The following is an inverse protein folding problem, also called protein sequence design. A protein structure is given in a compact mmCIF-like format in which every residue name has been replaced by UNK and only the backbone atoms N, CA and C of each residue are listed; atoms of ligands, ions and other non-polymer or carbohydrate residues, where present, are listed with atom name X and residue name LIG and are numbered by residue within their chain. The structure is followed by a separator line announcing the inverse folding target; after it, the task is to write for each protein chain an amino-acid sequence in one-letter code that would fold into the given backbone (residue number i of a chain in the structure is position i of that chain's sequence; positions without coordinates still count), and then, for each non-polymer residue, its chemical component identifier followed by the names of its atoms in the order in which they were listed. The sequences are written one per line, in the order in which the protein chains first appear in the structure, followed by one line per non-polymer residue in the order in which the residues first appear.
data_IF_226096006111
#
_entry.id   IF_226096006111
#
_cell.length_a   1.000
_cell.length_b   1.000
_cell.length_c   1.000
_cell.angle_alpha   90.00
_cell.angle_beta   90.00
_cell.angle_gamma   90.00
#
_symmetry.space_group_name_H-M   'P 1'
#
loop_
_entity.id
_entity.type
_entity.pdbx_description
1 polymer ?
#
# COMPACT_ATOMS: atom_id res chain seq x y z
N UNK A 1 99.00 -20.52 -31.30
CA UNK A 1 98.65 -20.57 -29.80
C UNK A 1 98.10 -19.81 -29.78
N UNK A 2 96.74 -19.95 -29.25
CA UNK A 2 95.45 -19.54 -29.18
C UNK A 2 95.36 -17.64 -28.84
N UNK A 3 95.11 -16.45 -29.05
CA UNK A 3 94.02 -16.06 -28.92
C UNK A 3 93.28 -15.75 -27.66
N UNK A 4 92.93 -14.42 -27.88
CA UNK A 4 91.49 -14.04 -26.86
C UNK A 4 91.42 -12.35 -26.89
N UNK A 5 91.31 -12.00 -27.91
CA UNK A 5 90.85 -10.47 -28.15
C UNK A 5 89.77 -10.36 -26.69
N UNK A 6 89.84 -8.69 -26.43
CA UNK A 6 88.98 -7.76 -25.72
C UNK A 6 87.52 -8.29 -25.87
N UNK A 7 87.11 -8.58 -25.15
CA UNK A 7 85.63 -8.33 -24.62
C UNK A 7 85.45 -7.43 -23.76
N UNK A 8 84.80 -6.09 -24.28
CA UNK A 8 84.59 -5.30 -23.53
C UNK A 8 82.95 -5.58 -23.17
N UNK A 9 82.57 -5.34 -21.76
CA UNK A 9 81.43 -5.89 -21.66
C UNK A 9 80.46 -4.46 -21.67
N UNK A 10 79.91 -4.28 -22.84
CA UNK A 10 79.03 -3.72 -23.04
C UNK A 10 77.86 -3.22 -22.20
N UNK A 11 77.30 -2.27 -21.25
CA UNK A 11 76.72 -2.22 -20.31
C UNK A 11 75.47 -2.06 -20.54
N UNK A 12 74.59 -2.41 -21.93
CA UNK A 12 73.82 -2.18 -22.28
C UNK A 12 73.08 -4.09 -22.10
N UNK A 13 73.30 -5.12 -21.29
CA UNK A 13 72.39 -6.09 -21.15
C UNK A 13 72.51 -6.26 -19.62
N UNK A 14 70.65 -5.96 -19.67
CA UNK A 14 69.81 -6.38 -18.79
C UNK A 14 68.54 -5.87 -18.68
N UNK A 15 68.35 -4.78 -19.41
CA UNK A 15 66.78 -4.05 -19.38
C UNK A 15 66.19 -5.51 -19.59
N UNK A 16 65.43 -5.22 -18.15
CA UNK A 16 64.44 -6.31 -18.65
C UNK A 16 63.13 -6.33 -19.56
N UNK A 17 63.02 -6.99 -20.60
CA UNK A 17 61.47 -6.47 -21.57
C UNK A 17 60.31 -6.24 -20.42
N UNK A 18 60.08 -5.02 -20.67
CA UNK A 18 58.97 -3.98 -19.95
C UNK A 18 57.98 -5.40 -20.39
N UNK A 19 56.68 -5.27 -19.77
CA UNK A 19 55.83 -6.32 -20.03
C UNK A 19 54.84 -5.66 -20.63
N UNK A 20 54.42 -6.00 -21.92
CA UNK A 20 53.85 -6.18 -22.96
C UNK A 20 51.81 -6.23 -22.41
N UNK A 21 51.61 -5.37 -21.70
CA UNK A 21 50.45 -5.39 -20.94
C UNK A 21 49.37 -5.73 -22.42
N UNK A 22 48.77 -6.77 -22.69
CA UNK A 22 48.18 -7.50 -23.62
C UNK A 22 46.68 -6.74 -23.60
N UNK A 23 46.47 -6.00 -24.79
CA UNK A 23 45.31 -5.02 -24.87
C UNK A 23 44.06 -6.14 -24.73
N UNK A 24 44.33 -6.94 -25.12
CA UNK A 24 43.04 -7.73 -24.65
C UNK A 24 42.44 -8.36 -23.31
N UNK A 25 43.69 -8.50 -22.54
CA UNK A 25 43.85 -8.80 -21.00
C UNK A 25 42.56 -7.80 -20.32
N UNK A 26 43.28 -6.25 -20.62
CA UNK A 26 42.65 -4.96 -20.37
C UNK A 26 41.00 -5.09 -20.60
N UNK A 27 40.94 -5.59 -22.31
CA UNK A 27 39.17 -5.33 -22.99
C UNK A 27 38.24 -6.15 -22.04
N UNK A 28 39.53 -7.75 -21.51
CA UNK A 28 38.47 -8.64 -20.60
C UNK A 28 38.34 -8.04 -19.24
N UNK A 29 39.19 -6.91 -18.87
CA UNK A 29 38.94 -6.94 -17.49
C UNK A 29 37.70 -5.58 -17.72
N UNK A 30 38.00 -5.01 -18.69
CA UNK A 30 36.75 -3.94 -18.93
C UNK A 30 35.85 -4.44 -18.88
N UNK A 31 35.54 -5.59 -19.48
CA UNK A 31 34.00 -6.61 -19.62
C UNK A 31 33.57 -6.95 -18.81
N UNK A 32 34.76 -7.80 -17.36
CA UNK A 32 34.54 -7.71 -16.30
C UNK A 32 33.63 -6.59 -15.73
N UNK A 33 34.09 -5.88 -15.32
CA UNK A 33 34.07 -4.46 -14.61
C UNK A 33 32.80 -4.10 -14.89
N UNK A 34 32.64 -3.90 -16.71
CA UNK A 34 30.84 -3.13 -16.58
C UNK A 34 29.89 -4.61 -16.32
N UNK A 35 30.36 -6.06 -16.79
CA UNK A 35 29.42 -6.81 -16.17
C UNK A 35 29.17 -6.57 -14.43
N UNK A 36 30.29 -6.74 -13.94
CA UNK A 36 30.14 -6.16 -12.21
C UNK A 36 29.07 -5.18 -12.07
N UNK A 37 29.53 -4.05 -12.38
CA UNK A 37 28.87 -2.59 -12.32
C UNK A 37 27.35 -3.23 -13.20
N UNK A 38 27.02 -3.62 -14.30
CA UNK A 38 25.31 -4.07 -14.59
C UNK A 38 24.82 -4.49 -13.37
N UNK A 39 25.77 -5.86 -13.14
CA UNK A 39 25.13 -6.47 -11.64
C UNK A 39 24.48 -6.05 -10.34
N UNK A 40 25.44 -4.70 -10.27
CA UNK A 40 25.15 -3.94 -9.11
C UNK A 40 23.98 -2.78 -9.68
N UNK A 41 23.84 -2.54 -10.61
CA UNK A 41 22.83 -1.34 -11.03
C UNK A 41 21.93 -2.49 -10.97
N UNK A 42 21.59 -3.55 -11.66
CA UNK A 42 20.28 -4.46 -11.62
C UNK A 42 19.73 -4.90 -9.88
N UNK A 43 20.68 -4.69 -9.61
CA UNK A 43 20.22 -4.97 -7.66
C UNK A 43 19.93 -3.63 -6.73
N UNK A 44 20.05 -2.56 -8.10
CA UNK A 44 19.21 -1.54 -7.12
C UNK A 44 17.46 -1.37 -6.90
N UNK A 45 16.92 -1.10 -5.94
CA UNK A 45 15.65 -1.30 -5.35
C UNK A 45 14.79 -0.27 -5.85
N UNK A 46 13.69 0.02 -6.80
CA UNK A 46 12.89 1.18 -7.10
C UNK A 46 11.66 0.51 -6.67
N UNK A 47 10.90 1.84 -6.19
CA UNK A 47 9.68 1.73 -5.38
C UNK A 47 8.65 1.75 -6.06
N UNK A 48 8.54 0.73 -7.00
CA UNK A 48 7.24 -0.12 -7.50
C UNK A 48 6.66 -1.40 -6.86
N UNK A 49 5.82 -2.16 -7.05
CA UNK A 49 5.57 -3.09 -6.62
C UNK A 49 4.90 -4.34 -7.85
N UNK A 50 4.87 -5.13 -8.44
CA UNK A 50 4.23 -5.83 -9.14
C UNK A 50 2.71 -6.60 -8.52
N UNK A 51 1.82 -6.15 -9.20
CA UNK A 51 0.29 -7.11 -8.90
C UNK A 51 0.21 -8.13 -10.31
N UNK A 52 0.04 -9.20 -9.92
CA UNK A 52 -0.54 -10.17 -10.94
C UNK A 52 -1.85 -10.57 -10.39
N UNK A 53 -2.38 -11.05 -11.14
CA UNK A 53 -4.12 -12.36 -11.35
C UNK A 53 -3.18 -13.14 -10.37
N UNK A 54 -3.84 -13.73 -9.24
CA UNK A 54 -4.51 -14.51 -8.57
C UNK A 54 -5.02 -15.48 -8.87
N UNK A 55 -5.17 -16.75 -8.10
CA UNK A 55 -5.94 -17.99 -8.48
C UNK A 55 -7.74 -17.31 -7.90
N UNK A 56 -8.25 -17.85 -9.01
CA UNK A 56 -9.93 -17.89 -9.06
C UNK A 56 -10.42 -18.55 -8.15
N UNK A 57 -11.16 -18.67 -6.83
CA UNK A 57 -11.48 -19.48 -5.77
C UNK A 57 -12.74 -19.74 -5.93
N UNK A 58 -13.65 -20.88 -6.10
CA UNK A 58 -14.89 -20.58 -6.01
C UNK A 58 -15.56 -20.71 -4.70
N UNK A 59 -16.22 -19.72 -4.58
CA UNK A 59 -16.86 -19.61 -3.11
C UNK A 59 -18.31 -20.49 -2.68
N UNK A 60 -18.98 -20.70 -3.68
CA UNK A 60 -19.94 -21.31 -3.37
C UNK A 60 -19.94 -22.76 -2.44
N UNK A 61 -20.74 -22.97 -1.68
CA UNK A 61 -20.69 -23.45 -0.40
C UNK A 61 -20.10 -23.61 0.90
N UNK A 62 -19.01 -22.63 0.80
CA UNK A 62 -17.62 -22.00 1.94
C UNK A 62 -19.43 -21.73 3.06
N UNK A 63 -20.13 -21.54 2.83
CA UNK A 63 -21.41 -21.03 3.99
C UNK A 63 -22.04 -22.62 3.70
N UNK A 64 -22.54 -23.32 5.12
CA UNK A 64 -23.51 -23.99 5.46
C UNK A 64 -24.31 -23.69 6.28
N UNK A 65 -25.68 -23.83 6.39
CA UNK A 65 -26.70 -23.56 7.08
C UNK A 65 -27.01 -24.68 7.08
N UNK A 66 -27.43 -25.29 8.38
CA UNK A 66 -28.32 -26.46 9.12
C UNK A 66 -29.28 -26.46 9.43
N UNK A 67 -30.48 -27.01 9.15
CA UNK A 67 -31.55 -26.87 10.06
C UNK A 67 -32.82 -25.67 9.26
N UNK A 68 -32.75 -25.21 7.78
CA UNK A 68 -33.23 -24.34 7.10
C UNK A 68 -33.21 -24.63 6.16
N UNK A 69 -34.30 -24.17 5.32
CA UNK A 69 -34.92 -24.39 3.80
C UNK A 69 -33.56 -23.79 2.79
N UNK A 70 -32.22 -24.56 2.42
CA UNK A 70 -31.72 -23.63 1.49
C UNK A 70 -32.55 -23.51 0.45
N UNK A 71 -31.53 -22.51 -0.41
CA UNK A 71 -31.91 -22.20 -2.40
C UNK A 71 -30.86 -22.56 -3.09
N UNK A 72 -30.96 -22.85 -3.65
CA UNK A 72 -29.52 -22.72 -4.47
C UNK A 72 -29.70 -21.72 -5.13
N UNK A 73 -28.55 -21.13 -5.40
CA UNK A 73 -28.72 -19.78 -6.11
C UNK A 73 -28.62 -20.10 -7.89
N UNK A 74 -28.60 -18.81 -8.46
CA UNK A 74 -28.51 -18.56 -9.97
C UNK A 74 -27.48 -18.56 -10.64
N UNK A 75 -26.50 -19.20 -10.70
CA UNK A 75 -25.17 -19.03 -11.31
C UNK A 75 -24.24 -19.27 -10.43
N UNK A 76 -22.28 -18.67 -10.79
CA UNK A 76 -21.51 -19.59 -10.25
C UNK A 76 -20.94 -18.29 -9.27
N UNK A 77 -20.35 -18.37 -7.85
CA UNK A 77 -19.76 -17.14 -7.29
C UNK A 77 -18.51 -17.68 -7.18
N UNK A 78 -17.78 -16.82 -8.04
CA UNK A 78 -15.90 -16.58 -7.77
C UNK A 78 -15.37 -15.55 -7.05
N UNK A 79 -14.56 -15.71 -6.41
CA UNK A 79 -13.45 -14.95 -5.55
C UNK A 79 -12.18 -14.72 -6.80
N UNK A 80 -12.48 -13.70 -7.39
CA UNK A 80 -11.22 -12.96 -8.01
C UNK A 80 -9.91 -12.97 -7.11
N UNK A 81 -9.02 -13.14 -7.28
CA UNK A 81 -7.61 -12.48 -6.38
C UNK A 81 -6.91 -11.82 -7.24
N UNK A 82 -5.98 -11.01 -6.68
CA UNK A 82 -4.90 -10.72 -6.91
C UNK A 82 -3.26 -11.62 -6.23
N UNK A 83 -2.04 -11.42 -6.55
CA UNK A 83 -1.22 -11.32 -5.99
C UNK A 83 -0.28 -10.49 -6.22
N UNK A 84 0.25 -10.19 -4.88
CA UNK A 84 1.05 -8.76 -4.59
C UNK A 84 2.03 -8.98 -3.71
N UNK A 85 3.22 -8.93 -4.37
CA UNK A 85 4.51 -8.59 -3.44
C UNK A 85 4.88 -7.67 -2.26
N UNK A 86 5.11 -7.25 -0.69
CA UNK A 86 5.26 -6.28 -0.23
C UNK A 86 6.45 -5.48 0.10
N UNK A 87 7.37 -6.32 -1.05
CA UNK A 87 8.58 -5.13 -0.93
C UNK A 87 9.21 -4.49 -2.65
N UNK A 88 9.61 -3.53 -2.45
CA UNK A 88 9.67 -3.15 -3.82
C UNK A 88 11.24 -3.74 -4.72
N UNK A 89 10.49 -3.54 -6.13
CA UNK A 89 10.80 -4.76 -7.06
C UNK A 89 12.76 -4.06 -7.35
N UNK A 90 13.65 -5.06 -7.34
CA UNK A 90 14.70 -4.47 -8.21
C UNK A 90 14.96 -4.40 -9.56
N UNK A 91 15.84 -3.35 -10.12
CA UNK A 91 15.30 -2.61 -11.54
C UNK A 91 15.09 -3.77 -12.36
N UNK A 92 16.00 -5.14 -12.46
CA UNK A 92 16.15 -6.16 -13.10
C UNK A 92 14.53 -7.02 -13.06
N UNK A 93 14.09 -7.31 -11.76
CA UNK A 93 12.11 -7.22 -11.57
C UNK A 93 11.40 -6.32 -12.19
N UNK A 94 11.35 -5.62 -12.09
CA UNK A 94 10.81 -4.01 -12.49
C UNK A 94 10.57 -4.05 -14.58
N UNK A 95 11.90 -4.60 -14.89
CA UNK A 95 11.91 -4.63 -16.07
C UNK A 95 11.68 -5.65 -17.14
N UNK A 96 11.76 -7.24 -15.99
CA UNK A 96 10.70 -8.07 -16.48
C UNK A 96 9.14 -8.33 -16.17
N UNK A 97 8.87 -7.49 -15.04
CA UNK A 97 7.37 -6.88 -15.09
C UNK A 97 6.98 -6.28 -16.41
N UNK A 98 7.44 -4.81 -15.99
CA UNK A 98 7.14 -3.92 -17.09
C UNK A 98 6.81 -4.79 -18.22
N UNK A 99 7.47 -6.18 -19.02
CA UNK A 99 7.30 -6.12 -20.91
C UNK A 99 6.50 -7.19 -20.48
N UNK A 100 5.97 -7.82 -19.34
CA UNK A 100 4.84 -8.88 -19.27
C UNK A 100 3.69 -7.81 -18.89
N UNK A 101 2.60 -8.42 -20.39
CA UNK A 101 1.08 -7.47 -20.22
C UNK A 101 0.34 -8.12 -18.93
N UNK A 102 0.40 -8.95 -18.09
CA UNK A 102 -0.43 -9.57 -17.18
C UNK A 102 0.02 -9.21 -16.03
N UNK A 103 1.30 -7.96 -16.06
CA UNK A 103 1.57 -7.97 -14.68
C UNK A 103 1.47 -5.85 -14.56
N UNK A 104 0.40 -5.58 -13.77
CA UNK A 104 0.68 -4.29 -13.56
C UNK A 104 1.72 -3.81 -12.24
N UNK A 105 1.96 -2.54 -12.80
CA UNK A 105 3.29 -1.99 -12.11
C UNK A 105 2.85 -0.54 -11.40
N UNK A 106 3.01 -0.53 -9.90
CA UNK A 106 1.89 0.27 -8.94
C UNK A 106 3.15 1.16 -8.13
N UNK A 107 3.07 1.96 -7.87
CA UNK A 107 3.85 2.90 -6.91
C UNK A 107 3.63 1.88 -5.83
N UNK A 108 4.75 2.28 -4.75
CA UNK A 108 4.51 1.41 -3.29
C UNK A 108 3.32 2.27 -2.68
N UNK A 109 3.75 3.90 -2.61
CA UNK A 109 3.33 5.01 -1.59
C UNK A 109 1.74 5.17 -2.01
N UNK A 110 1.33 4.41 -3.21
CA UNK A 110 -0.36 4.88 -3.52
C UNK A 110 -0.80 3.30 -2.63
N UNK A 111 -0.22 2.26 -2.69
CA UNK A 111 -0.90 1.38 -1.54
C UNK A 111 -0.47 0.68 -0.10
N UNK A 112 0.81 1.41 -0.13
CA UNK A 112 1.53 1.07 1.02
C UNK A 112 2.02 2.47 1.92
N UNK A 113 1.26 3.67 2.17
CA UNK A 113 2.07 4.67 2.26
C UNK A 113 2.82 4.25 3.48
N UNK A 114 3.52 5.30 3.39
CA UNK A 114 4.79 5.61 4.29
C UNK A 114 4.56 5.52 5.70
N UNK A 115 5.46 5.10 6.21
CA UNK A 115 5.02 5.06 8.11
C UNK A 115 4.21 3.98 8.68
N UNK A 116 3.63 3.03 7.69
CA UNK A 116 1.72 2.37 8.54
C UNK A 116 3.23 0.69 8.11
N UNK A 117 2.72 0.06 9.84
CA UNK A 117 3.38 -1.01 9.56
C UNK A 117 2.53 -2.01 9.02
N UNK A 118 3.08 -3.25 9.00
CA UNK A 118 1.71 -4.66 8.68
C UNK A 118 0.88 -4.58 9.95
N UNK A 119 1.07 -5.02 11.15
CA UNK A 119 0.90 -4.94 12.00
C UNK A 119 -0.49 -4.09 12.44
N UNK A 120 -0.46 -2.38 12.44
CA UNK A 120 -1.10 -1.53 12.29
C UNK A 120 -2.27 -1.72 10.72
N UNK A 121 -2.10 -1.99 10.12
CA UNK A 121 -3.00 -2.60 8.78
C UNK A 121 -3.53 -3.76 9.01
N UNK A 122 -3.03 -4.84 9.58
CA UNK A 122 -3.47 -5.92 9.91
C UNK A 122 -5.21 -5.71 10.66
N UNK A 123 -4.66 -4.90 11.95
CA UNK A 123 -5.34 -4.50 12.83
C UNK A 123 -6.81 -4.16 12.35
N UNK A 124 -6.28 -2.93 11.32
CA UNK A 124 -7.60 -1.71 10.71
C UNK A 124 -8.24 -3.25 10.00
N UNK A 125 -7.81 -3.72 9.14
CA UNK A 125 -8.27 -4.57 8.35
C UNK A 125 -9.29 -5.51 9.12
N UNK A 126 -9.14 -6.12 10.10
CA UNK A 126 -9.67 -6.93 11.38
C UNK A 126 -10.94 -6.12 11.52
N UNK A 127 -10.84 -4.59 12.25
CA UNK A 127 -11.59 -3.60 12.67
C UNK A 127 -12.77 -3.38 11.17
N UNK A 128 -12.32 -3.32 9.86
CA UNK A 128 -13.51 -3.25 9.08
C UNK A 128 -14.23 -4.79 8.50
N UNK A 129 -13.21 -5.42 9.22
CA UNK A 129 -14.14 -6.42 8.65
C UNK A 129 -15.43 -6.91 9.53
N UNK A 130 -14.46 -6.73 10.96
CA UNK A 130 -16.19 -6.90 11.86
C UNK A 130 -17.05 -6.14 11.91
N UNK A 131 -16.90 -4.76 11.06
CA UNK A 131 -17.53 -3.97 11.22
C UNK A 131 -18.87 -4.57 9.93
N UNK A 132 -18.03 -5.22 8.83
CA UNK A 132 -18.66 -5.72 7.37
C UNK A 132 -19.35 -6.69 7.92
N UNK A 133 -19.15 -7.47 8.69
CA UNK A 133 -20.09 -9.13 9.22
C UNK A 133 -21.14 -8.21 9.97
N UNK A 134 -20.66 -7.48 10.68
CA UNK A 134 -21.96 -6.72 11.52
C UNK A 134 -23.04 -6.04 11.26
N UNK A 135 -23.41 -5.74 9.89
CA UNK A 135 -23.72 -5.08 8.46
C UNK A 135 -24.42 -6.02 8.43
N UNK A 136 -23.77 -7.32 7.61
CA UNK A 136 -24.57 -8.09 6.49
C UNK A 136 -25.71 -8.82 7.46
N UNK A 137 -25.45 -8.86 9.22
CA UNK A 137 -26.33 -9.68 10.12
C UNK A 137 -27.19 -8.51 9.64
N UNK A 138 -27.32 -7.12 9.88
CA UNK A 138 -28.14 -6.15 10.03
C UNK A 138 -29.22 -6.26 8.63
N UNK A 139 -28.00 -6.23 7.44
CA UNK A 139 -29.06 -6.59 6.58
C UNK A 139 -29.92 -7.72 5.93
N UNK A 140 -29.63 -8.74 6.62
CA UNK A 140 -29.95 -10.20 6.44
C UNK A 140 -31.26 -10.08 7.60
N UNK A 141 -31.53 -9.54 8.53
CA UNK A 141 -32.56 -9.22 8.96
C UNK A 141 -33.38 -8.36 9.12
N UNK A 142 -33.02 -6.96 8.88
CA UNK A 142 -34.15 -6.72 7.37
C UNK A 142 -34.59 -7.16 6.71
N UNK A 143 -34.22 -7.52 5.82
CA UNK A 143 -34.76 -8.40 4.59
C UNK A 143 -35.77 -9.66 4.99
N UNK A 144 -35.41 -9.83 5.84
CA UNK A 144 -36.58 -11.18 7.18
C UNK A 144 -37.33 -10.03 7.82
N UNK A 145 -37.49 -9.02 7.44
CA UNK A 145 -38.81 -8.46 8.14
C UNK A 145 -38.23 -7.86 9.48
N UNK A 146 -37.15 -8.05 10.24
CA UNK A 146 -37.47 -7.79 11.27
C UNK A 146 -36.65 -6.27 11.86
N UNK A 147 -37.57 -5.94 12.22
CA UNK A 147 -36.75 -4.10 12.80
C UNK A 147 -35.30 -4.44 13.55
N UNK A 148 -34.63 -4.21 12.68
CA UNK A 148 -33.32 -3.79 12.71
C UNK A 148 -33.31 -2.72 13.10
N UNK A 149 -33.19 -1.85 14.28
CA UNK A 149 -33.22 -0.63 14.66
C UNK A 149 -31.26 -0.48 14.20
N UNK A 150 -31.06 -0.49 13.17
CA UNK A 150 -29.79 0.50 12.92
C UNK A 150 -29.99 2.25 13.64
N UNK A 151 -29.84 2.02 14.93
CA UNK A 151 -29.61 2.97 15.34
C UNK A 151 -28.49 3.49 15.40
N UNK A 152 -28.34 4.79 14.31
CA UNK A 152 -26.97 5.47 13.97
C UNK A 152 -26.53 6.19 14.95
N UNK A 153 -25.40 5.94 16.09
CA UNK A 153 -25.70 6.73 17.03
C UNK A 153 -24.32 8.13 16.54
N UNK A 154 -24.73 8.23 15.52
CA UNK A 154 -23.77 9.58 15.15
C UNK A 154 -22.28 9.04 14.20
N UNK A 155 -21.08 10.23 13.84
CA UNK A 155 -20.34 9.96 13.48
C UNK A 155 -19.35 9.73 14.35
N UNK A 156 -18.31 8.75 14.40
CA UNK A 156 -17.60 8.60 15.39
C UNK A 156 -16.49 8.87 14.75
N UNK A 157 -15.45 10.12 15.32
CA UNK A 157 -14.25 10.60 15.24
C UNK A 157 -13.08 9.49 15.33
N UNK A 158 -12.00 8.85 14.56
CA UNK A 158 -11.04 7.99 14.54
C UNK A 158 -10.06 8.86 14.84
N UNK A 159 -10.27 9.79 13.93
CA UNK A 159 -8.93 10.68 13.84
C UNK A 159 -8.88 11.93 13.48
N UNK A 160 -8.29 13.13 13.71
CA UNK A 160 -8.47 14.74 13.53
C UNK A 160 -7.49 15.31 12.87
N UNK A 161 -7.29 15.40 11.43
CA UNK A 161 -5.99 16.09 10.30
C UNK A 161 -5.61 16.87 11.11
N UNK A 162 -4.32 17.09 11.32
CA UNK A 162 -3.37 18.33 11.82
C UNK A 162 -3.43 19.27 10.97
N UNK A 163 -3.30 20.54 11.21
CA UNK A 163 -3.59 21.58 10.64
C UNK A 163 -5.11 21.95 9.56
N UNK A 164 -5.90 21.08 9.83
CA UNK A 164 -7.60 21.04 9.51
C UNK A 164 -8.69 21.94 10.11
N UNK A 165 -9.35 22.31 9.80
CA UNK A 165 -10.49 22.87 10.65
C UNK A 165 -11.41 22.60 11.63
N UNK A 166 -11.22 21.02 12.07
CA UNK A 166 -11.01 20.93 13.19
C UNK A 166 -9.91 20.67 14.18
N UNK A 167 -9.06 20.65 13.88
CA UNK A 167 -7.88 20.69 14.78
C UNK A 167 -7.77 21.49 15.27
N UNK A 168 -7.24 20.83 16.95
CA UNK A 168 -7.05 21.31 18.29
C UNK A 168 -8.88 21.53 18.59
N UNK A 169 -9.61 21.72 18.03
CA UNK A 169 -11.37 21.70 18.32
C UNK A 169 -11.93 19.91 18.37
N UNK A 170 -12.20 19.39 17.47
CA UNK A 170 -12.50 17.84 17.67
C UNK A 170 -11.26 17.40 18.11
N UNK A 171 -12.00 16.10 19.10
CA UNK A 171 -10.96 15.27 19.32
C UNK A 171 -11.22 13.64 19.18
N UNK A 172 -10.42 13.19 18.71
CA UNK A 172 -10.62 11.58 18.60
C UNK A 172 -11.70 11.00 19.67
N UNK A 173 -12.11 9.86 19.42
CA UNK A 173 -13.07 9.08 20.29
C UNK A 173 -14.03 10.58 20.27
N UNK A 174 -14.72 11.52 20.41
CA UNK A 174 -15.89 12.42 19.74
C UNK A 174 -16.96 11.55 19.11
N UNK A 175 -18.28 11.66 19.28
CA UNK A 175 -19.32 11.19 18.29
C UNK A 175 -19.95 12.33 17.99
N UNK A 176 -20.07 12.85 16.44
CA UNK A 176 -20.90 13.68 16.15
C UNK A 176 -22.42 13.22 16.06
N UNK A 177 -23.22 13.77 16.55
CA UNK A 177 -24.63 13.37 16.47
C UNK A 177 -25.48 14.49 15.96
N UNK A 178 -24.85 15.79 15.63
CA UNK A 178 -25.46 16.83 14.93
C UNK A 178 -24.28 17.59 14.33
N UNK A 179 -25.08 18.27 12.91
CA UNK A 179 -24.55 19.01 12.36
C UNK A 179 -25.15 20.64 12.19
N UNK A 180 -25.20 21.25 12.59
CA UNK A 180 -26.43 22.50 11.98
C UNK A 180 -27.54 22.54 12.32
N UNK A 181 -27.92 21.60 13.99
CA UNK A 181 -29.02 21.25 14.32
C UNK A 181 -29.67 20.45 13.90
N UNK A 182 -29.03 19.81 12.99
CA UNK A 182 -29.50 18.63 11.57
C UNK A 182 -29.24 17.40 12.34
N UNK A 183 -29.78 16.12 12.90
CA UNK A 183 -29.14 14.84 13.34
C UNK A 183 -28.37 14.04 12.21
N UNK A 184 -27.18 13.63 12.87
CA UNK A 184 -26.85 13.04 12.48
C UNK A 184 -26.77 10.89 13.03
N UNK A 185 -26.90 10.73 12.41
CA UNK A 185 -27.60 9.21 12.96
C UNK A 185 -26.00 8.65 12.27
N UNK A 186 -25.90 8.63 11.34
CA UNK A 186 -24.76 7.79 10.11
C UNK A 186 -23.71 8.72 9.75
N UNK A 187 -22.68 8.12 9.47
CA UNK A 187 -21.29 8.71 8.56
C UNK A 187 -21.63 9.70 7.33
N UNK A 188 -22.51 8.87 6.59
CA UNK A 188 -22.83 9.48 5.33
C UNK A 188 -23.58 10.77 5.74
N UNK A 189 -24.69 10.44 6.82
CA UNK A 189 -25.69 12.37 7.04
C UNK A 189 -24.54 13.07 7.07
N UNK A 190 -23.56 13.16 8.19
CA UNK A 190 -22.11 13.92 8.15
C UNK A 190 -21.61 14.32 6.63
N UNK A 191 -21.51 13.50 5.87
CA UNK A 191 -20.52 14.14 5.13
C UNK A 191 -21.80 14.54 3.94
N UNK A 192 -22.69 14.25 3.70
CA UNK A 192 -23.70 14.93 2.84
C UNK A 192 -24.38 16.59 3.13
N UNK A 193 -24.07 16.34 4.88
CA UNK A 193 -24.23 17.82 5.18
C UNK A 193 -23.32 18.97 5.37
N UNK A 194 -21.27 18.34 5.22
CA UNK A 194 -20.70 19.17 5.05
C UNK A 194 -20.43 19.30 3.71
N UNK A 195 -20.96 18.37 3.03
CA UNK A 195 -20.53 18.85 1.26
C UNK A 195 -21.96 20.12 0.69
N UNK A 196 -23.16 19.68 1.38
CA UNK A 196 -23.82 20.63 1.28
C UNK A 196 -23.88 22.32 1.16
N UNK A 197 -22.71 22.04 2.84
CA UNK A 197 -22.51 23.68 2.80
C UNK A 197 -21.12 24.37 2.15
N UNK A 198 -21.16 25.60 2.70
CA UNK A 198 -20.39 26.69 1.81
C UNK A 198 -18.98 26.60 2.18
N UNK A 199 -17.98 26.99 1.15
CA UNK A 199 -16.55 26.87 1.60
C UNK A 199 -16.24 27.67 2.79
N UNK A 200 -15.71 28.03 3.89
CA UNK A 200 -15.57 29.25 4.23
C UNK A 200 -16.64 29.62 5.77
N UNK A 201 -17.74 28.60 5.34
CA UNK A 201 -18.48 29.49 6.81
C UNK A 201 -18.24 28.41 8.02
N UNK A 202 -18.83 28.82 8.91
CA UNK A 202 -18.73 28.54 9.98
C UNK A 202 -20.19 27.34 10.40
N UNK A 203 -19.76 26.37 10.38
CA UNK A 203 -20.78 24.67 11.02
C UNK A 203 -20.72 24.23 12.95
N UNK A 204 -21.80 24.46 13.00
CA UNK A 204 -22.03 24.04 14.82
C UNK A 204 -21.72 22.35 14.78
N UNK A 205 -21.26 21.60 15.28
CA UNK A 205 -21.14 19.91 15.27
C UNK A 205 -21.30 19.85 16.66
N UNK A 206 -22.91 19.38 16.58
CA UNK A 206 -23.05 19.00 18.27
C UNK A 206 -22.26 17.61 18.45
N UNK A 207 -21.21 17.33 19.58
CA UNK A 207 -20.33 15.97 19.34
C UNK A 207 -20.74 15.87 20.87
N UNK A 208 -21.08 14.26 21.54
CA UNK A 208 -21.16 13.36 22.68
C UNK A 208 -19.48 13.14 22.66
N UNK A 209 -18.96 14.31 23.70
CA UNK A 209 -17.50 13.62 24.53
C UNK A 209 -17.54 13.08 25.88
N UNK A 210 -17.84 11.77 25.60
CA UNK A 210 -17.73 11.34 26.91
C UNK A 210 -18.89 10.98 27.60
N UNK A 211 -19.76 11.71 26.80
CA UNK A 211 -21.68 10.98 27.75
C UNK A 211 -21.78 12.39 27.78
N UNK A 212 -21.47 13.68 27.49
CA UNK A 212 -21.18 14.86 27.43
C UNK A 212 -21.79 15.26 26.01
N UNK A 213 -22.71 16.10 25.81
CA UNK A 213 -22.77 16.99 25.00
C UNK A 213 -22.35 18.42 24.42
N UNK A 214 -21.28 18.37 23.38
CA UNK A 214 -20.84 19.21 23.61
C UNK A 214 -20.99 20.43 22.09
N UNK A 215 -21.51 21.47 21.82
CA UNK A 215 -21.55 22.52 20.52
C UNK A 215 -20.25 22.75 20.19
N UNK A 216 -19.36 22.27 19.13
CA UNK A 216 -18.43 22.89 18.38
C UNK A 216 -18.28 23.90 17.07
N UNK A 217 -17.81 24.89 17.14
CA UNK A 217 -17.61 25.45 15.90
C UNK A 217 -16.70 25.31 15.17
N UNK A 218 -16.64 24.79 13.72
CA UNK A 218 -15.70 24.72 13.09
C UNK A 218 -16.22 25.87 11.71
N UNK A 219 -14.82 25.96 11.51
CA UNK A 219 -14.57 27.05 9.70
C UNK A 219 -14.35 25.75 8.82
N UNK A 220 -15.52 25.61 7.90
CA UNK A 220 -15.63 24.52 6.59
C UNK A 220 -14.60 24.99 5.68
N UNK A 221 -13.36 24.19 5.12
CA UNK A 221 -12.46 24.27 4.24
C UNK A 221 -12.35 24.38 3.09
#
# INVERSE_FOLDING_TARGET
MADLSTIEASPDALAAPAPRRSRWAIAAAALLLAGFVLILLASVKVPYLATSPGPVLEVQGIVEVADVPSFEGEGELFLLTISRGSDPLTLFEWFEAWRDPAVDLVERDLVIPEGTTSDERRRRNLEVMEGSQQLAVAVALDRLGYEVGVVGNGAYITEVTAGGPADGIAQPDDIVVAFDGMPVEFVQDLIDAVRGSEIGANATLTVDRAGELEDIVIALG
#
